data_IF_223990633047
#
_entry.id   IF_223990633047
#
_cell.length_a   1.000
_cell.length_b   1.000
_cell.length_c   1.000
_cell.angle_alpha   90.00
_cell.angle_beta   90.00
_cell.angle_gamma   90.00
#
_symmetry.space_group_name_H-M   'P 1'
#
loop_
_entity.id
_entity.type
_entity.pdbx_description
1 polymer ?
#
# COMPACT_ATOMS: atom_id res chain seq x y z
N UNK A 1 7.01 -0.41 -14.01
CA UNK A 1 6.31 -1.31 -14.32
C UNK A 1 5.08 -0.93 -15.81
N UNK A 2 4.79 -0.93 -16.26
CA UNK A 2 3.71 -0.07 -17.38
C UNK A 2 2.20 -0.56 -16.68
N UNK A 3 1.08 -0.10 -17.36
CA UNK A 3 0.07 -0.40 -17.11
C UNK A 3 -0.83 -1.42 -16.83
N UNK A 4 -0.06 -2.38 -18.04
CA UNK A 4 -0.93 -3.84 -18.25
C UNK A 4 -0.04 -4.30 -17.62
N UNK A 5 1.42 -4.30 -17.03
CA UNK A 5 2.23 -5.39 -15.78
C UNK A 5 1.36 -4.90 -14.51
N UNK A 6 1.24 -3.61 -14.28
CA UNK A 6 0.35 -3.76 -13.26
C UNK A 6 -1.25 -4.41 -12.98
N UNK A 7 -1.62 -3.93 -14.47
CA UNK A 7 -3.29 -5.01 -14.56
C UNK A 7 -2.64 -6.45 -14.03
N UNK A 8 -2.28 -7.08 -14.81
CA UNK A 8 -1.84 -8.46 -14.44
C UNK A 8 -1.61 -8.91 -13.50
N UNK A 9 -0.48 -8.39 -12.83
CA UNK A 9 -0.57 -8.39 -11.20
C UNK A 9 -1.16 -8.64 -10.25
N UNK A 10 -2.14 -7.20 -10.44
CA UNK A 10 -3.42 -7.05 -9.59
C UNK A 10 -4.21 -8.28 -9.82
N UNK A 11 -4.52 -8.63 -10.72
CA UNK A 11 -5.35 -10.37 -11.15
C UNK A 11 -4.62 -11.43 -10.98
N UNK A 12 -3.81 -11.50 -11.26
CA UNK A 12 -3.02 -12.56 -10.10
C UNK A 12 -3.13 -12.72 -9.29
N UNK A 13 -2.83 -11.65 -8.75
CA UNK A 13 -2.65 -11.88 -6.79
C UNK A 13 -4.45 -11.87 -6.05
N UNK A 14 -5.37 -11.21 -6.86
CA UNK A 14 -6.64 -11.11 -6.19
C UNK A 14 -6.84 -9.46 -5.82
N UNK A 15 -5.83 -8.42 -6.48
CA UNK A 15 -5.82 -7.78 -6.18
C UNK A 15 -7.25 -6.48 -7.14
N UNK A 16 -7.77 -6.41 -6.22
CA UNK A 16 -9.37 -5.30 -6.82
C UNK A 16 -8.71 -3.87 -6.68
N UNK A 17 -9.56 -2.84 -7.60
CA UNK A 17 -9.41 -1.61 -7.07
C UNK A 17 -10.95 -1.04 -7.34
N UNK A 18 -11.30 -0.92 -6.11
CA UNK A 18 -12.71 -0.26 -6.04
C UNK A 18 -13.22 1.51 -5.91
N UNK A 19 -13.27 2.07 -6.26
CA UNK A 19 -13.54 2.96 -6.12
C UNK A 19 -12.11 3.64 -5.56
N UNK A 20 -11.29 3.72 -6.70
CA UNK A 20 -10.28 4.34 -6.42
C UNK A 20 -9.12 3.82 -5.60
N UNK A 21 -9.65 2.74 -4.92
CA UNK A 21 -9.03 2.20 -3.85
C UNK A 21 -8.65 0.55 -4.11
N UNK A 22 -7.39 0.01 -3.52
CA UNK A 22 -7.06 -1.00 -3.46
C UNK A 22 -7.04 -2.05 -2.72
N UNK A 23 -7.53 -3.11 -3.00
CA UNK A 23 -7.68 -4.04 -1.70
C UNK A 23 -6.80 -5.03 -2.01
N UNK A 24 -5.97 -5.53 -1.06
CA UNK A 24 -5.12 -6.55 -1.45
C UNK A 24 -5.64 -7.57 -0.38
N UNK A 25 -5.77 -8.86 -0.88
CA UNK A 25 -6.24 -10.05 0.85
C UNK A 25 -5.11 -10.47 0.64
N UNK A 26 -5.28 -11.34 1.84
CA UNK A 26 -4.43 -12.89 2.31
C UNK A 26 -2.85 -12.12 2.33
N UNK A 27 -2.36 -10.98 2.55
CA UNK A 27 -1.01 -11.03 2.64
C UNK A 27 -0.58 -10.84 4.44
N UNK A 28 -0.08 -11.69 4.67
CA UNK A 28 0.95 -12.06 6.10
C UNK A 28 1.82 -10.97 6.37
N UNK A 29 1.39 -9.90 7.19
CA UNK A 29 2.29 -8.83 7.98
C UNK A 29 2.07 -9.19 9.13
N UNK A 30 3.64 -9.19 9.87
CA UNK A 30 4.20 -9.48 11.41
C UNK A 30 3.94 -11.35 11.07
N UNK A 31 4.89 -11.88 12.24
CA UNK A 31 5.34 -13.24 12.70
C UNK A 31 3.75 -14.09 12.32
N UNK A 32 2.57 -13.95 12.50
CA UNK A 32 1.49 -14.65 12.30
C UNK A 32 0.65 -14.69 12.63
N UNK A 33 0.49 -13.36 11.88
CA UNK A 33 -0.74 -12.52 11.26
C UNK A 33 -1.20 -12.08 10.06
N UNK A 34 -2.29 -12.54 9.25
CA UNK A 34 -2.55 -12.48 7.86
C UNK A 34 -3.60 -11.23 8.19
N UNK A 35 -2.67 -10.29 7.44
CA UNK A 35 -3.64 -9.31 6.76
C UNK A 35 -4.67 -9.30 5.61
N UNK A 36 -5.94 -9.62 5.91
CA UNK A 36 -7.20 -9.48 5.25
C UNK A 36 -7.17 -9.31 4.21
N UNK A 37 -6.78 -7.57 4.06
CA UNK A 37 -6.62 -6.89 2.98
C UNK A 37 -5.67 -5.39 3.54
N UNK A 38 -5.05 -5.13 2.18
CA UNK A 38 -4.40 -3.43 2.20
C UNK A 38 -5.46 -2.81 1.62
N UNK A 39 -6.28 -1.56 1.74
CA UNK A 39 -6.84 -0.90 0.62
C UNK A 39 -5.94 0.71 0.96
N UNK A 40 -6.04 1.17 -0.09
CA UNK A 40 -4.71 1.71 -0.57
C UNK A 40 -5.71 3.55 -1.23
N UNK A 41 -5.78 4.05 -1.01
CA UNK A 41 -6.19 5.52 -1.43
C UNK A 41 -5.29 7.10 -1.35
N UNK A 42 -5.80 7.83 -2.55
CA UNK A 42 -5.49 9.14 -2.41
C UNK A 42 -6.10 9.85 -1.74
N UNK A 43 -5.38 10.61 -0.84
CA UNK A 43 -6.15 11.88 -0.26
C UNK A 43 -5.13 13.35 -0.54
N UNK A 44 -5.75 13.44 -1.40
CA UNK A 44 -5.21 15.06 -2.18
C UNK A 44 -3.92 14.53 -3.30
N UNK A 45 -2.54 14.99 -3.42
CA UNK A 45 -1.75 14.87 -4.50
C UNK A 45 -0.76 14.55 -3.50
N UNK A 46 -0.11 14.64 -2.34
CA UNK A 46 0.33 14.47 -1.52
C UNK A 46 0.58 12.80 -0.63
N UNK A 47 -0.61 12.72 -0.15
CA UNK A 47 -0.84 11.46 0.31
C UNK A 47 -1.50 10.45 -0.18
N UNK A 48 -1.19 9.07 0.49
CA UNK A 48 -1.70 8.39 0.70
C UNK A 48 -2.62 7.66 1.99
N UNK A 49 -3.63 7.28 2.32
CA UNK A 49 -4.34 6.05 3.00
C UNK A 49 -4.33 4.89 3.03
N UNK A 50 -3.76 3.92 4.30
CA UNK A 50 -3.66 2.83 3.87
C UNK A 50 -4.25 2.24 4.41
N UNK A 51 -5.52 1.62 4.39
CA UNK A 51 -6.17 0.86 5.69
C UNK A 51 -5.64 -0.31 6.16
N UNK A 52 -5.74 -1.09 6.88
CA UNK A 52 -5.10 -2.11 7.57
C UNK A 52 -5.98 -2.71 8.44
N UNK A 53 -5.98 -4.41 8.36
CA UNK A 53 -7.11 -4.73 9.50
C UNK A 53 -6.42 -4.09 11.13
N UNK A 54 -7.21 -4.13 12.23
CA UNK A 54 -6.98 -3.52 13.37
C UNK A 54 -5.67 -4.59 13.97
N UNK A 55 -4.56 -3.44 14.23
CA UNK A 55 -3.47 -3.98 15.17
C UNK A 55 -1.93 -3.89 13.81
N UNK A 56 -2.65 -4.57 12.38
CA UNK A 56 -1.57 -4.15 11.42
C UNK A 56 -0.82 -2.60 11.07
N UNK A 57 -1.41 -1.98 11.09
CA UNK A 57 -0.66 -0.47 11.12
C UNK A 57 0.93 -0.72 11.21
N UNK A 58 1.62 -0.31 11.93
CA UNK A 58 2.68 -0.54 12.21
C UNK A 58 3.56 -1.45 11.56
N UNK A 59 3.08 -2.44 11.49
CA UNK A 59 4.41 -3.42 10.83
C UNK A 59 4.16 -3.23 9.54
N UNK A 60 2.70 -3.08 9.20
CA UNK A 60 2.45 -2.69 7.60
C UNK A 60 3.89 -1.16 7.18
N UNK A 61 3.61 -0.16 7.97
CA UNK A 61 4.49 0.61 7.81
C UNK A 61 5.82 0.69 7.86
N UNK A 62 6.12 -0.11 8.97
CA UNK A 62 7.62 -0.39 8.91
C UNK A 62 8.27 -1.23 7.77
N UNK A 63 7.57 -1.93 7.44
CA UNK A 63 7.75 -2.92 5.98
C UNK A 63 7.98 -1.39 4.88
N UNK A 64 6.59 -0.82 4.52
CA UNK A 64 6.91 0.22 3.70
C UNK A 64 8.13 1.51 3.85
N UNK A 65 8.52 1.78 5.13
CA UNK A 65 9.56 2.44 5.41
C UNK A 65 11.17 1.81 5.01
N UNK A 66 10.74 0.53 5.10
CA UNK A 66 12.11 -0.39 4.93
C UNK A 66 12.40 -0.48 3.08
N UNK A 67 11.53 -0.34 2.87
CA UNK A 67 11.64 -0.50 1.54
C UNK A 67 12.39 0.68 0.37
N UNK A 68 12.28 1.89 0.83
CA UNK A 68 12.68 2.76 0.92
C UNK A 68 12.25 3.03 -0.66
N UNK A 69 11.15 3.27 -0.81
CA UNK A 69 10.04 3.52 -2.12
C UNK A 69 10.61 5.18 -2.74
N UNK A 70 11.10 5.22 -3.69
CA UNK A 70 11.80 6.45 -3.86
C UNK A 70 9.73 7.56 -3.96
N UNK A 71 10.16 8.30 -3.89
CA UNK A 71 9.24 9.69 -3.41
C UNK A 71 8.45 9.66 -2.46
N UNK A 72 8.55 8.97 -1.67
CA UNK A 72 7.80 8.65 -0.17
C UNK A 72 8.69 9.16 0.90
N UNK A 73 7.92 10.43 1.04
CA UNK A 73 8.94 11.33 2.62
C UNK A 73 8.73 10.44 4.01
N UNK A 74 7.49 9.68 4.39
CA UNK A 74 7.60 8.45 5.22
C UNK A 74 6.26 8.19 5.46
N UNK A 75 6.02 7.91 6.58
CA UNK A 75 5.01 7.08 7.01
C UNK A 75 4.67 7.23 8.65
N UNK A 76 3.04 7.41 9.11
CA UNK A 76 2.61 7.63 10.03
C UNK A 76 1.68 6.64 10.54
N UNK A 77 1.97 5.85 11.29
CA UNK A 77 0.60 4.84 11.69
C UNK A 77 -0.16 4.59 12.73
N UNK A 78 -1.06 4.66 12.72
CA UNK A 78 -1.91 4.68 14.02
C UNK A 78 -2.72 2.59 14.05
N UNK A 79 -3.29 2.80 14.84
CA UNK A 79 -3.77 1.17 14.50
C UNK A 79 -4.08 0.53 13.61
N UNK A 80 -5.06 0.77 12.71
CA UNK A 80 -5.39 0.49 11.08
C UNK A 80 -5.22 1.19 10.11
N UNK A 81 -4.31 2.31 10.34
CA UNK A 81 -4.36 3.17 9.27
C UNK A 81 -3.59 4.29 9.52
N UNK A 82 -2.81 4.06 7.92
CA UNK A 82 -0.97 4.59 7.52
C UNK A 82 -1.28 5.83 6.75
N UNK A 83 -0.76 6.94 7.46
CA UNK A 83 -0.88 8.25 6.33
C UNK A 83 0.54 8.09 5.67
N UNK A 84 0.77 7.81 4.58
CA UNK A 84 2.04 7.85 3.54
C UNK A 84 2.52 8.93 3.23
N UNK A 85 2.79 10.07 3.36
CA UNK A 85 3.70 11.28 2.94
C UNK A 85 4.56 11.31 1.27
N UNK A 86 3.98 12.11 0.15
CA UNK A 86 4.63 12.05 -0.67
C UNK A 86 5.33 12.60 -1.04
N UNK A 87 6.42 13.03 -1.15
CA UNK A 87 7.36 14.25 -1.06
C UNK A 87 7.23 14.99 -2.93
N UNK A 88 7.01 14.66 -3.41
CA UNK A 88 6.39 15.55 -4.74
C UNK A 88 5.18 15.18 -5.75
N UNK A 89 4.05 16.35 -6.03
CA UNK A 89 2.79 15.66 -6.84
C UNK A 89 2.84 14.66 -7.94
N UNK A 90 2.18 14.02 -8.10
CA UNK A 90 2.71 13.20 -9.14
C UNK A 90 3.05 11.43 -8.96
N UNK A 91 3.31 10.96 -7.67
CA UNK A 91 4.21 10.59 -6.91
C UNK A 91 3.49 8.84 -6.77
N UNK A 92 1.96 9.16 -6.47
CA UNK A 92 0.93 8.55 -5.65
C UNK A 92 0.85 7.28 -6.74
N UNK A 93 0.79 7.52 -8.37
CA UNK A 93 0.89 6.20 -8.23
C UNK A 93 1.71 4.89 -8.45
N UNK A 94 3.13 5.78 -8.85
CA UNK A 94 3.82 4.87 -8.58
C UNK A 94 4.35 4.29 -7.17
N UNK A 95 3.99 5.06 -6.16
CA UNK A 95 4.30 4.61 -5.15
C UNK A 95 3.17 3.46 -4.50
N UNK A 96 2.19 3.49 -4.52
CA UNK A 96 1.00 2.66 -4.44
C UNK A 96 1.53 1.49 -5.65
N UNK A 97 2.03 1.48 -6.55
CA UNK A 97 2.55 0.07 -7.51
C UNK A 97 3.28 -0.45 -6.82
N UNK A 98 4.55 0.06 -6.48
CA UNK A 98 5.53 -0.39 -5.23
C UNK A 98 4.70 -0.82 -3.74
N UNK A 99 4.01 -0.26 -3.71
CA UNK A 99 3.12 -0.66 -1.60
C UNK A 99 2.68 -2.42 -2.37
N UNK A 100 1.70 -2.13 -3.70
CA UNK A 100 1.24 -3.33 -4.05
C UNK A 100 2.29 -5.06 -4.32
N UNK A 101 3.47 -4.34 -5.11
CA UNK A 101 4.56 -5.11 -4.92
C UNK A 101 5.04 -5.85 -3.96
N UNK A 102 5.40 -4.97 -3.01
CA UNK A 102 5.98 -5.39 -1.81
C UNK A 102 4.91 -6.30 -0.88
N UNK A 103 3.79 -5.80 -1.46
CA UNK A 103 2.74 -7.14 -0.13
C UNK A 103 2.33 -8.26 -1.23
N UNK A 104 2.86 -8.47 -2.25
CA UNK A 104 2.32 -9.43 -3.08
C UNK A 104 3.63 -10.30 -3.83
N UNK A 105 4.90 -9.93 -3.93
CA UNK A 105 5.59 -10.43 -4.09
C UNK A 105 6.42 -11.57 -3.33
#
# INVERSE_FOLDING_TARGET
LTQSSLSRHLNRCNIRKIDGRYKIPGIAVGESRKVEYLQITSAGDNMLVIKTPIGGAARAAYLIDAANIPGLAGTISGDDTIFAAISEKGFAGTITKQIVELFTS
#
